data_IF_674483924063
#
_entry.id   IF_674483924063
#
_cell.length_a   1.000
_cell.length_b   1.000
_cell.length_c   1.000
_cell.angle_alpha   90.00
_cell.angle_beta   90.00
_cell.angle_gamma   90.00
#
_symmetry.space_group_name_H-M   'P 1'
#
loop_
_entity.id
_entity.type
_entity.pdbx_description
1 polymer ?
#
# COMPACT_ATOMS: atom_id res chain seq x y z
N UNK A 1 -18.03 -26.84 15.00
CA UNK A 1 -17.85 -25.53 15.03
C UNK A 1 -15.72 -25.62 14.48
N UNK A 2 -16.32 -24.92 13.31
CA UNK A 2 -15.28 -24.45 12.36
C UNK A 2 -14.98 -22.78 12.20
N UNK A 3 -14.13 -22.84 13.40
CA UNK A 3 -13.64 -21.14 13.16
C UNK A 3 -12.98 -20.78 12.39
N UNK A 4 -13.86 -19.63 11.38
CA UNK A 4 -13.41 -18.88 10.36
C UNK A 4 -12.24 -18.49 10.75
N UNK A 5 -10.88 -18.96 10.79
CA UNK A 5 -10.01 -17.94 11.04
C UNK A 5 -9.88 -17.63 9.30
N UNK A 6 -9.96 -16.18 9.39
CA UNK A 6 -9.87 -15.24 8.38
C UNK A 6 -8.75 -15.89 7.40
N UNK A 7 -8.53 -14.93 6.36
CA UNK A 7 -7.43 -14.78 6.05
C UNK A 7 -5.83 -13.81 6.61
N UNK A 8 -4.71 -14.34 6.47
CA UNK A 8 -4.19 -14.11 7.38
C UNK A 8 -3.43 -12.68 6.30
N UNK A 9 -3.52 -11.56 6.94
CA UNK A 9 -3.30 -10.34 6.11
C UNK A 9 -2.65 -9.59 6.79
N UNK A 10 -1.81 -9.22 6.10
CA UNK A 10 -1.62 -8.54 4.33
C UNK A 10 -1.58 -9.78 3.56
N UNK A 11 -2.18 -10.31 2.76
CA UNK A 11 -2.27 -11.78 1.84
C UNK A 11 -1.66 -11.13 0.75
N UNK A 12 -0.20 -11.86 -0.04
CA UNK A 12 0.71 -11.32 -1.13
C UNK A 12 -0.36 -11.96 -2.14
N UNK A 13 -0.41 -11.65 -3.10
CA UNK A 13 -1.04 -11.40 -4.89
C UNK A 13 -0.18 -11.63 -5.51
N UNK A 14 0.74 -11.20 -5.75
CA UNK A 14 1.65 -11.01 -7.01
C UNK A 14 3.04 -10.65 -6.10
N UNK A 15 3.95 -10.90 -6.73
CA UNK A 15 5.24 -10.87 -5.83
C UNK A 15 5.91 -9.11 -5.46
N UNK A 16 5.49 -8.73 -4.00
CA UNK A 16 5.85 -7.57 -3.61
C UNK A 16 4.14 -7.01 -3.32
N UNK A 17 3.13 -7.40 -3.96
CA UNK A 17 1.98 -6.97 -4.04
C UNK A 17 0.86 -7.77 -2.71
N UNK A 18 0.74 -7.02 -1.81
CA UNK A 18 -0.16 -7.89 -0.90
C UNK A 18 -1.79 -7.01 -0.98
N UNK A 19 -2.80 -7.84 -0.36
CA UNK A 19 -4.04 -7.12 -0.49
C UNK A 19 -3.98 -7.26 1.37
N UNK A 20 -5.22 -6.29 1.72
CA UNK A 20 -5.64 -6.33 3.09
C UNK A 20 -6.35 -5.62 3.12
N UNK A 21 -7.67 -6.05 3.71
CA UNK A 21 -8.89 -4.67 4.61
C UNK A 21 -8.31 -3.63 4.86
N UNK A 22 -8.92 -2.54 4.61
CA UNK A 22 -9.03 -1.22 5.24
C UNK A 22 -9.44 -1.19 6.85
N UNK A 23 -8.32 -0.87 7.66
CA UNK A 23 -8.64 -0.74 8.85
C UNK A 23 -9.42 0.35 10.00
N UNK A 24 -9.03 1.71 8.73
CA UNK A 24 -9.42 3.16 9.28
C UNK A 24 -8.58 4.27 8.86
N UNK A 25 -8.64 5.36 9.71
CA UNK A 25 -7.76 6.57 9.52
C UNK A 25 -7.24 6.70 10.81
N UNK A 26 -5.80 7.09 10.84
CA UNK A 26 -5.26 7.80 12.41
C UNK A 26 -4.84 9.51 12.11
N UNK A 27 -4.84 10.08 12.72
CA UNK A 27 -3.91 11.77 12.69
C UNK A 27 -2.53 11.25 13.16
N UNK A 28 -2.60 10.00 13.75
CA UNK A 28 -1.02 9.54 15.00
C UNK A 28 -0.01 9.61 13.32
N UNK A 29 -0.94 9.22 12.12
CA UNK A 29 -0.11 8.58 11.48
C UNK A 29 0.62 10.15 10.23
N UNK A 30 1.48 10.07 10.12
CA UNK A 30 2.27 10.86 9.34
C UNK A 30 1.96 10.73 7.73
N UNK A 31 1.66 12.22 7.59
CA UNK A 31 1.08 12.36 5.89
C UNK A 31 1.15 11.42 4.81
N UNK A 32 2.60 10.68 4.64
CA UNK A 32 3.01 10.19 3.48
C UNK A 32 3.36 8.90 4.79
N UNK A 33 2.67 8.13 5.52
CA UNK A 33 2.49 6.94 6.28
C UNK A 33 1.47 6.09 6.13
N UNK A 34 1.70 4.91 6.31
CA UNK A 34 0.62 3.78 5.96
C UNK A 34 0.93 3.14 7.76
N UNK A 35 -0.08 2.45 8.33
CA UNK A 35 0.32 1.90 9.17
C UNK A 35 -0.26 0.52 8.94
N UNK A 36 0.31 -0.85 9.51
CA UNK A 36 0.00 -2.18 9.65
C UNK A 36 0.53 -2.94 10.83
N UNK A 37 -0.35 -3.96 11.24
CA UNK A 37 0.15 -4.45 12.48
C UNK A 37 1.68 -5.08 12.48
N UNK A 38 2.48 -4.97 13.35
CA UNK A 38 4.21 -4.83 13.26
C UNK A 38 4.07 -6.85 13.26
N UNK A 39 3.50 -7.56 13.75
CA UNK A 39 3.61 -9.21 14.14
C UNK A 39 2.55 -9.30 12.05
N UNK A 40 1.80 -8.95 12.05
CA UNK A 40 1.42 -9.33 10.46
C UNK A 40 1.95 -8.86 9.66
N UNK A 41 3.04 -7.97 9.55
CA UNK A 41 3.99 -7.41 8.57
C UNK A 41 5.13 -8.66 8.43
N UNK A 42 5.53 -9.07 9.55
CA UNK A 42 6.64 -9.73 10.07
C UNK A 42 6.08 -11.22 9.25
N UNK A 43 5.04 -11.64 9.88
CA UNK A 43 4.61 -13.06 9.52
C UNK A 43 4.00 -13.43 7.92
N UNK A 44 3.61 -12.14 7.54
CA UNK A 44 2.55 -12.17 6.55
C UNK A 44 3.12 -11.65 4.89
N UNK A 45 4.75 -10.92 5.02
CA UNK A 45 4.65 -9.67 4.06
C UNK A 45 5.93 -10.50 3.84
N UNK A 46 7.13 -9.42 2.83
CA UNK A 46 8.36 -9.37 2.92
C UNK A 46 9.04 -7.46 2.91
N UNK A 47 7.68 -7.18 3.19
CA UNK A 47 7.72 -5.27 4.03
C UNK A 47 8.60 -5.08 5.32
N UNK A 48 9.27 -4.52 5.29
CA UNK A 48 10.01 -3.74 6.05
C UNK A 48 9.14 -2.67 6.48
N UNK A 49 9.23 -2.20 7.98
CA UNK A 49 9.17 -1.10 8.33
C UNK A 49 9.95 0.08 7.83
N UNK A 50 9.80 1.55 7.17
CA UNK A 50 10.20 2.03 6.37
C UNK A 50 10.18 2.05 4.69
N UNK A 51 10.12 0.75 4.46
CA UNK A 51 9.37 0.80 3.13
C UNK A 51 8.60 1.25 2.69
N UNK A 52 8.65 2.20 1.29
CA UNK A 52 8.12 2.89 0.34
C UNK A 52 6.82 1.30 -0.07
N UNK A 53 5.64 2.07 -0.46
CA UNK A 53 4.73 1.07 -0.86
C UNK A 53 3.57 1.98 -1.61
N UNK A 54 2.91 2.03 -2.78
CA UNK A 54 1.98 2.38 -3.34
C UNK A 54 0.69 1.93 -3.14
N UNK A 55 -0.63 2.69 -2.71
CA UNK A 55 -1.70 2.10 -2.65
C UNK A 55 -2.99 1.88 -3.28
N UNK A 56 -3.38 1.45 -3.71
CA UNK A 56 -4.64 1.24 -4.71
C UNK A 56 -5.89 0.44 -4.26
N UNK A 57 -6.69 1.03 -4.57
CA UNK A 57 -8.26 0.71 -4.16
C UNK A 57 -8.48 -1.08 -5.25
N UNK A 58 -9.04 -1.87 -4.96
CA UNK A 58 -9.69 -3.00 -6.36
C UNK A 58 -10.68 -2.79 -6.42
N UNK A 59 -10.17 -2.46 -8.09
CA UNK A 59 -11.57 -2.38 -8.71
C UNK A 59 -11.44 -0.81 -9.60
N UNK A 60 -10.83 0.02 -8.86
CA UNK A 60 -11.21 1.45 -8.94
C UNK A 60 -9.75 1.84 -9.24
N UNK A 61 -8.25 1.26 -9.58
CA UNK A 61 -7.54 2.69 -9.36
C UNK A 61 -7.45 2.57 -11.18
N UNK A 62 -6.92 3.86 -11.51
CA UNK A 62 -6.47 4.28 -12.77
C UNK A 62 -5.47 3.48 -13.26
N UNK A 63 -4.83 3.49 -14.31
CA UNK A 63 -3.60 3.13 -14.60
C UNK A 63 -2.61 3.90 -14.91
N UNK A 64 -2.53 4.58 -13.84
CA UNK A 64 -1.12 5.60 -13.34
C UNK A 64 0.18 4.61 -14.03
N UNK A 65 1.34 5.00 -14.61
CA UNK A 65 2.57 4.30 -14.67
C UNK A 65 2.87 4.67 -12.91
N UNK A 66 3.59 3.76 -12.45
CA UNK A 66 3.82 3.38 -11.03
C UNK A 66 4.68 4.67 -10.90
N UNK A 67 5.70 4.88 -11.65
CA UNK A 67 6.38 6.25 -11.40
C UNK A 67 5.57 7.76 -11.04
N UNK A 68 4.29 7.41 -11.15
CA UNK A 68 3.47 8.87 -10.51
C UNK A 68 2.76 8.31 -9.94
N UNK A 69 2.48 6.99 -8.72
CA UNK A 69 1.84 6.69 -7.72
C UNK A 69 2.33 7.65 -6.79
N UNK A 70 1.49 7.95 -5.77
CA UNK A 70 1.74 8.30 -4.23
C UNK A 70 2.60 7.37 -3.55
N UNK A 71 3.88 7.67 -2.64
CA UNK A 71 3.94 6.51 -2.22
C UNK A 71 4.03 6.70 -0.78
N UNK A 72 4.08 5.72 0.26
CA UNK A 72 3.78 5.63 1.58
C UNK A 72 4.82 5.04 2.20
N UNK A 73 5.28 5.37 3.23
CA UNK A 73 6.52 4.49 4.46
C UNK A 73 5.11 3.79 5.12
N UNK A 74 6.03 2.63 5.46
CA UNK A 74 5.33 1.60 6.03
C UNK A 74 5.92 1.59 7.66
N UNK A 75 4.88 1.96 8.29
CA UNK A 75 4.76 1.99 10.06
C UNK A 75 4.38 0.93 10.59
N UNK A 76 4.92 0.13 11.19
CA UNK A 76 4.85 -0.97 12.16
C UNK A 76 4.13 -1.07 12.91
N UNK A 77 3.08 -0.97 13.28
CA UNK A 77 1.58 -1.26 14.34
C UNK A 77 2.30 -1.65 15.41
N UNK A 78 2.71 -1.52 16.37
CA UNK A 78 3.02 -2.32 17.83
C UNK A 78 1.68 -1.71 18.58
N UNK A 79 1.17 -2.73 19.97
CA UNK A 79 0.09 -2.67 20.62
C UNK A 79 0.55 -0.96 21.59
N UNK A 80 1.23 -0.28 21.19
CA UNK A 80 1.55 1.43 22.05
C UNK A 80 1.46 2.19 21.34
N UNK A 81 0.98 1.90 19.98
CA UNK A 81 0.63 2.93 18.82
C UNK A 81 -0.56 3.06 18.88
N UNK A 82 -1.14 4.67 19.14
CA UNK A 82 -2.36 4.42 18.74
C UNK A 82 -3.78 4.08 17.97
N UNK A 83 -2.70 3.65 16.77
CA UNK A 83 -4.01 3.18 15.56
C UNK A 83 -3.55 1.73 15.79
N UNK A 84 -2.92 1.01 16.23
CA UNK A 84 -2.77 -0.67 16.83
C UNK A 84 -4.47 -1.00 16.38
N UNK A 85 -5.32 -0.51 17.36
CA UNK A 85 -6.69 -0.90 17.38
C UNK A 85 -7.05 -0.84 15.90
N UNK A 86 -7.23 -0.54 15.34
CA UNK A 86 -7.58 0.01 13.49
C UNK A 86 -7.04 -1.65 12.62
N UNK A 87 -5.77 -2.26 12.83
CA UNK A 87 -5.30 -2.82 12.53
C UNK A 87 -5.06 -4.17 13.63
N UNK A 88 -6.04 -4.76 14.14
CA UNK A 88 -6.26 -6.15 14.72
C UNK A 88 -5.48 -6.96 14.23
N UNK A 89 -5.44 -7.51 12.80
CA UNK A 89 -5.16 -8.77 11.82
C UNK A 89 -4.34 -8.33 11.01
N UNK A 90 -4.11 -7.06 10.25
CA UNK A 90 -3.17 -6.72 9.27
C UNK A 90 -3.64 -5.36 8.50
N UNK A 91 -4.89 -4.88 8.65
CA UNK A 91 -5.65 -4.58 8.10
C UNK A 91 -4.50 -3.03 8.06
N UNK A 92 -5.35 -2.63 6.74
CA UNK A 92 -4.41 -1.09 6.50
C UNK A 92 -4.95 0.01 7.09
N UNK A 93 -4.14 0.60 7.64
CA UNK A 93 -4.46 2.15 8.48
C UNK A 93 -4.12 3.18 7.76
N UNK A 94 -4.59 3.93 6.77
CA UNK A 94 -4.39 5.41 6.22
C UNK A 94 -4.61 6.63 7.36
N UNK A 95 -3.43 7.28 6.91
CA UNK A 95 -3.48 8.76 7.58
C UNK A 95 -4.31 9.58 7.29
N UNK A 96 -5.05 10.17 8.14
CA UNK A 96 -5.89 11.04 8.43
C UNK A 96 -5.92 12.73 7.75
N UNK A 97 -5.29 12.00 6.61
CA UNK A 97 -5.58 13.02 5.20
C UNK A 97 -6.35 12.51 4.25
N UNK A 98 -6.43 13.50 3.25
CA UNK A 98 -7.27 12.86 1.85
C UNK A 98 -5.52 12.85 1.09
N UNK A 99 -5.76 11.15 1.23
CA UNK A 99 -4.97 10.97 0.02
C UNK A 99 -5.53 11.15 -1.34
N UNK A 100 -4.43 11.45 -1.70
CA UNK A 100 -4.74 12.02 -3.14
C UNK A 100 -5.91 12.81 -3.77
N UNK A 101 -6.71 13.37 -2.85
CA UNK A 101 -8.18 13.83 -3.19
C UNK A 101 -8.31 14.63 -4.43
N UNK A 102 -7.71 15.28 -5.49
CA UNK A 102 -7.55 16.23 -6.02
C UNK A 102 -8.94 15.78 -7.24
N UNK A 103 -8.79 14.48 -7.93
CA UNK A 103 -9.54 14.44 -8.67
C UNK A 103 -10.75 13.05 -8.82
N UNK A 104 -11.07 12.78 -7.07
CA UNK A 104 -12.10 11.60 -7.55
C UNK A 104 -12.78 11.35 -5.38
N UNK A 105 -13.35 11.98 -5.00
CA UNK A 105 -14.04 12.26 -3.58
C UNK A 105 -14.63 10.35 -2.99
N UNK A 106 -15.79 9.83 -4.54
CA UNK A 106 -16.16 8.78 -4.34
C UNK A 106 -15.14 7.63 -4.49
N UNK A 107 -13.85 7.68 -4.26
CA UNK A 107 -12.54 6.64 -4.83
C UNK A 107 -12.36 6.38 -3.06
N UNK A 108 -13.35 6.75 -2.03
CA UNK A 108 -12.84 6.63 -0.67
C UNK A 108 -12.82 4.56 -0.09
N UNK A 109 -11.81 3.90 0.35
CA UNK A 109 -12.21 2.53 0.70
C UNK A 109 -12.92 3.10 2.11
N UNK A 110 -14.22 2.21 2.22
CA UNK A 110 -14.51 1.90 3.55
C UNK A 110 -14.11 0.68 4.57
N UNK A 111 -14.40 1.05 5.71
CA UNK A 111 -14.13 -0.30 7.02
C UNK A 111 -13.99 -1.58 6.07
N UNK A 112 -12.88 -2.11 6.11
CA UNK A 112 -13.35 -3.67 5.08
C UNK A 112 -13.05 -3.83 3.79
N UNK A 113 -12.72 -2.68 3.42
CA UNK A 113 -12.72 -2.85 1.64
C UNK A 113 -11.32 -3.17 1.22
N UNK A 114 -11.18 -4.10 0.32
CA UNK A 114 -9.79 -4.24 -0.48
C UNK A 114 -9.09 -3.16 -0.67
N UNK A 115 -7.85 -3.20 0.15
CA UNK A 115 -6.83 -2.58 -0.28
C UNK A 115 -5.48 -3.39 -1.23
N UNK A 116 -4.78 -2.95 -2.19
CA UNK A 116 -3.50 -3.26 -2.47
C UNK A 116 -2.49 -2.25 -1.98
N UNK A 117 -1.79 -2.85 -1.55
CA UNK A 117 -0.23 -2.81 -0.73
C UNK A 117 0.66 -2.66 -2.10
N UNK A 118 1.39 -2.15 -3.17
CA UNK A 118 2.23 -2.27 -3.97
C UNK A 118 3.66 -2.50 -3.19
N UNK A 119 4.57 -2.85 -2.90
CA UNK A 119 5.72 -3.17 -2.98
C UNK A 119 6.65 -1.97 -3.72
N UNK A 120 7.17 -0.81 -3.47
CA UNK A 120 8.20 -0.51 -4.44
C UNK A 120 8.68 -0.82 -5.21
N UNK A 121 9.25 -0.58 -6.43
CA UNK A 121 9.53 -0.43 -7.69
C UNK A 121 11.02 -0.64 -7.20
N UNK A 122 11.95 -0.18 -6.20
CA UNK A 122 13.30 -0.25 -5.75
C UNK A 122 13.40 -1.63 -5.48
N UNK A 123 12.57 -2.64 -4.62
CA UNK A 123 12.59 -3.56 -4.49
C UNK A 123 12.34 -5.09 -5.91
N UNK A 124 11.70 -4.19 -6.72
CA UNK A 124 11.51 -4.89 -8.21
C UNK A 124 12.90 -4.17 -9.03
N UNK A 125 13.44 -3.41 -8.87
CA UNK A 125 14.58 -3.03 -9.31
C UNK A 125 15.94 -3.16 -9.18
N UNK A 126 16.06 -3.88 -7.91
CA UNK A 126 17.79 -3.87 -7.33
C UNK A 126 17.95 -5.66 -8.38
N UNK A 127 17.24 -6.35 -8.65
CA UNK A 127 17.34 -7.50 -9.93
C UNK A 127 17.44 -6.78 -11.38
N UNK A 128 17.09 -5.96 -11.57
CA UNK A 128 17.30 -5.40 -12.94
C UNK A 128 17.62 -3.87 -13.20
N UNK A 129 17.94 -3.04 -12.90
CA UNK A 129 18.32 -1.62 -12.98
C UNK A 129 18.03 -1.25 -14.20
N UNK A 130 18.41 -1.67 -15.05
CA UNK A 130 19.01 -1.14 -16.67
C UNK A 130 17.92 -0.87 -17.76
N UNK A 131 16.24 -2.02 -17.30
CA UNK A 131 15.30 -1.88 -17.78
C UNK A 131 14.42 -0.51 -17.72
N UNK A 132 14.91 0.03 -16.67
CA UNK A 132 13.81 1.26 -16.40
C UNK A 132 14.55 2.16 -16.89
N UNK A 133 15.59 2.24 -17.19
CA UNK A 133 16.23 3.62 -18.10
C UNK A 133 15.84 3.03 -19.43
N UNK A 134 15.41 2.37 -20.16
CA UNK A 134 14.69 2.03 -21.50
C UNK A 134 13.60 2.51 -22.02
N UNK A 135 12.94 1.81 -20.18
CA UNK A 135 11.20 2.36 -20.06
C UNK A 135 10.83 3.75 -20.39
N UNK A 136 11.61 4.55 -19.64
CA UNK A 136 11.58 5.74 -19.10
C UNK A 136 12.35 6.75 -20.63
N UNK A 137 13.30 5.95 -21.49
CA UNK A 137 13.70 6.60 -22.73
C UNK A 137 12.22 6.75 -23.56
N UNK A 138 11.26 5.38 -23.48
CA UNK A 138 10.29 5.68 -24.30
C UNK A 138 9.38 5.97 -24.26
N UNK A 139 8.59 6.50 -22.72
CA UNK A 139 7.97 7.14 -22.28
C UNK A 139 7.55 8.68 -22.75
N UNK A 140 9.27 9.08 -22.91
CA UNK A 140 9.17 10.55 -22.86
C UNK A 140 9.40 10.69 -24.19
N UNK A 141 9.14 10.20 -24.94
CA UNK A 141 9.06 10.36 -26.53
C UNK A 141 8.14 10.79 -26.52
N UNK A 142 7.11 12.50 -26.64
CA UNK A 142 6.27 13.01 -26.95
C UNK A 142 5.71 12.66 -28.20
N UNK A 143 4.68 12.32 -28.78
CA UNK A 143 4.06 12.43 -30.01
C UNK A 143 4.08 13.81 -30.42
N UNK A 144 5.36 13.65 -31.70
CA UNK A 144 5.29 15.03 -32.20
C UNK A 144 4.07 15.65 -32.83
N UNK A 145 3.07 16.70 -32.81
CA UNK A 145 2.06 17.17 -33.39
C UNK A 145 2.72 18.36 -34.32
#
# INVERSE_FOLDING_TARGET
>A
MDSETGLPYPVETLRFWYVSPFGGRSETLGADQIGVNRQALAQNTELEPKDRVAVALTGNDPDRPWFMEETFEVVALDPRHEAADLSPQGEVVLPDRAYDFVLRPHLQPRLGDAVVLKGTAAKRLDDRPEWLAELLRKAVRRPNF
#
